data_IF_392720071921
#
_entry.id   IF_392720071921
#
_cell.length_a   1.000
_cell.length_b   1.000
_cell.length_c   1.000
_cell.angle_alpha   90.00
_cell.angle_beta   90.00
_cell.angle_gamma   90.00
#
_symmetry.space_group_name_H-M   'P 1'
#
loop_
_entity.id
_entity.type
_entity.pdbx_description
1 polymer ?
#
# COMPACT_ATOMS: atom_id res chain seq x y z
N UNK A 1 -12.17 44.37 -24.88
CA UNK A 1 -12.38 43.44 -23.24
C UNK A 1 -10.76 42.99 -23.81
N UNK A 2 -9.83 43.24 -23.09
CA UNK A 2 -8.46 42.30 -23.17
C UNK A 2 -8.48 41.07 -21.96
N UNK A 3 -8.62 40.27 -22.39
CA UNK A 3 -8.18 38.76 -21.33
C UNK A 3 -6.58 38.67 -21.35
N UNK A 4 -6.03 39.73 -19.74
CA UNK A 4 -5.26 39.24 -19.53
C UNK A 4 -5.37 38.17 -18.75
N UNK A 5 -4.09 37.16 -19.95
CA UNK A 5 -3.68 35.90 -19.06
C UNK A 5 -2.85 36.04 -18.25
N UNK A 6 -3.35 36.54 -16.77
CA UNK A 6 -2.50 36.10 -15.62
C UNK A 6 -1.37 35.08 -16.25
N UNK A 7 -0.30 34.78 -16.52
CA UNK A 7 0.70 33.99 -16.86
C UNK A 7 0.73 32.59 -15.37
N UNK A 8 0.09 32.34 -15.31
CA UNK A 8 -0.25 31.31 -13.66
C UNK A 8 0.65 29.87 -13.99
N UNK A 9 1.55 30.08 -12.72
CA UNK A 9 2.95 29.31 -12.34
C UNK A 9 1.96 27.80 -12.29
N UNK A 10 2.10 26.77 -13.25
CA UNK A 10 1.33 25.80 -13.21
C UNK A 10 2.61 24.36 -12.77
N UNK A 11 2.10 23.72 -11.61
CA UNK A 11 3.08 22.47 -11.42
C UNK A 11 2.98 21.42 -13.26
N UNK A 12 4.15 21.26 -12.83
CA UNK A 12 4.47 20.43 -14.22
C UNK A 12 3.47 18.65 -13.89
N UNK A 13 3.64 18.09 -12.05
CA UNK A 13 2.92 16.93 -12.16
C UNK A 13 1.49 16.80 -11.95
N UNK A 14 1.06 17.69 -10.84
CA UNK A 14 -0.20 17.75 -10.07
C UNK A 14 -1.23 18.97 -10.77
N UNK A 15 -0.22 19.58 -11.78
CA UNK A 15 -1.54 21.03 -12.36
C UNK A 15 -2.05 21.81 -11.68
N UNK A 16 -1.71 21.65 -10.39
CA UNK A 16 -2.14 23.12 -9.54
C UNK A 16 -2.00 24.45 -9.95
N UNK A 17 -2.05 25.26 -9.94
CA UNK A 17 -2.03 26.79 -10.92
C UNK A 17 -2.04 27.74 -9.74
N UNK A 18 -0.87 28.27 -9.56
CA UNK A 18 0.04 29.64 -8.64
C UNK A 18 -0.35 31.02 -9.33
N UNK A 19 -0.20 32.06 -8.36
CA UNK A 19 -0.16 33.45 -9.29
C UNK A 19 0.56 34.08 -8.86
N UNK A 20 1.71 33.06 -8.09
CA UNK A 20 3.24 33.78 -7.71
C UNK A 20 4.25 32.15 -8.05
N UNK A 21 5.60 32.59 -8.41
CA UNK A 21 6.40 31.42 -8.47
C UNK A 21 6.95 31.31 -7.08
N UNK A 22 6.82 32.28 -6.27
CA UNK A 22 7.49 31.46 -4.54
C UNK A 22 5.86 30.45 -4.16
N UNK A 23 4.83 30.49 -4.61
CA UNK A 23 3.95 29.65 -3.93
C UNK A 23 4.12 28.49 -4.96
N UNK A 24 4.32 28.27 -5.91
CA UNK A 24 4.84 27.06 -6.79
C UNK A 24 5.92 26.08 -6.11
N UNK A 25 7.31 27.14 -5.92
CA UNK A 25 8.09 26.74 -5.01
C UNK A 25 8.00 25.79 -3.55
N UNK A 26 7.12 26.31 -3.13
CA UNK A 26 6.72 26.03 -1.41
C UNK A 26 5.48 24.77 -1.96
N UNK A 27 5.09 24.58 -2.79
CA UNK A 27 4.36 23.41 -2.89
C UNK A 27 4.65 22.24 -3.33
N UNK A 28 6.30 22.74 -4.12
CA UNK A 28 7.22 21.61 -4.30
C UNK A 28 8.09 21.13 -3.47
N UNK A 29 8.18 22.01 -2.37
CA UNK A 29 8.96 21.82 -1.06
C UNK A 29 7.89 20.63 -0.46
N UNK A 30 6.63 20.04 -0.34
CA UNK A 30 5.85 19.43 0.26
C UNK A 30 5.29 18.27 -0.46
N UNK A 31 5.53 18.41 -1.31
CA UNK A 31 4.12 17.78 -2.43
C UNK A 31 4.52 16.39 -2.66
N UNK A 32 6.34 16.17 -3.06
CA UNK A 32 7.08 14.72 -2.73
C UNK A 32 6.44 14.36 -4.63
N UNK A 33 6.58 14.94 -5.60
CA UNK A 33 5.97 14.42 -6.39
C UNK A 33 7.10 13.58 -7.14
N UNK A 34 6.51 12.15 -7.29
CA UNK A 34 7.39 10.90 -7.73
C UNK A 34 6.70 10.27 -9.09
N UNK A 35 8.06 9.96 -9.50
CA UNK A 35 7.42 8.81 -10.54
C UNK A 35 6.63 7.45 -10.28
N UNK A 36 6.71 7.49 -8.87
CA UNK A 36 5.87 6.58 -8.35
C UNK A 36 4.34 7.04 -7.97
N UNK A 37 3.81 7.79 -7.66
CA UNK A 37 2.97 8.22 -7.74
C UNK A 37 1.92 7.72 -8.84
N UNK A 38 0.80 7.73 -8.82
CA UNK A 38 -0.27 7.08 -9.70
C UNK A 38 -0.26 8.24 -10.62
N UNK A 39 -0.63 7.78 -11.75
CA UNK A 39 -0.47 8.86 -13.24
C UNK A 39 -2.09 8.72 -13.87
N UNK A 40 -2.48 9.97 -14.67
CA UNK A 40 -3.45 9.45 -15.06
C UNK A 40 -3.21 9.13 -16.53
N UNK A 41 -4.10 7.97 -17.02
CA UNK A 41 -2.97 7.87 -18.47
C UNK A 41 -3.56 8.38 -19.66
N UNK A 42 -4.67 9.23 -19.11
CA UNK A 42 -4.82 10.51 -20.81
C UNK A 42 -4.12 11.64 -20.63
N UNK A 43 -4.35 12.45 -19.37
CA UNK A 43 -3.48 13.73 -19.14
C UNK A 43 -2.27 13.84 -18.84
N UNK A 44 -1.61 12.45 -18.22
CA UNK A 44 -0.10 12.66 -17.54
C UNK A 44 -0.05 13.12 -16.19
N UNK A 45 -1.76 13.82 -15.43
CA UNK A 45 -1.40 14.16 -13.79
C UNK A 45 -0.81 13.64 -13.09
N UNK A 46 -0.25 13.80 -12.11
CA UNK A 46 0.03 12.71 -10.85
C UNK A 46 -0.79 12.84 -9.62
N UNK A 47 -1.17 11.89 -9.49
CA UNK A 47 -2.17 11.68 -8.41
C UNK A 47 -1.50 10.95 -7.23
N UNK A 48 -1.44 11.71 -5.79
CA UNK A 48 -0.70 11.44 -4.87
C UNK A 48 -1.31 9.84 -4.19
N UNK A 49 -2.50 9.33 -4.88
CA UNK A 49 -2.88 7.81 -3.96
C UNK A 49 -3.97 7.52 -5.51
N UNK A 50 -3.88 6.21 -5.20
CA UNK A 50 -4.70 5.03 -6.33
C UNK A 50 -6.58 6.06 -6.04
N UNK A 51 -6.79 5.87 -5.08
CA UNK A 51 -7.83 7.27 -5.11
C UNK A 51 -8.36 8.25 -5.15
N UNK A 52 -7.21 9.16 -5.46
CA UNK A 52 -7.19 10.88 -5.62
C UNK A 52 -7.36 10.20 -7.19
N UNK A 53 -6.37 9.58 -8.11
CA UNK A 53 -6.43 8.84 -9.63
C UNK A 53 -7.97 8.55 -10.16
N UNK A 54 -8.80 7.90 -9.31
CA UNK A 54 -10.29 7.21 -9.00
C UNK A 54 -11.13 7.94 -9.63
N UNK A 55 -10.43 9.21 -8.31
CA UNK A 55 -11.76 10.26 -7.98
C UNK A 55 -11.34 11.20 -9.59
N UNK A 56 -10.01 11.55 -9.79
CA UNK A 56 -10.04 12.49 -11.32
C UNK A 56 -10.76 11.64 -12.45
N UNK A 57 -10.18 10.44 -12.68
CA UNK A 57 -11.02 9.40 -13.76
C UNK A 57 -12.67 9.40 -13.76
N UNK A 58 -12.81 8.48 -12.67
CA UNK A 58 -14.30 8.14 -12.67
C UNK A 58 -15.19 8.86 -11.41
N UNK A 59 -14.70 9.43 -10.14
CA UNK A 59 -15.11 9.97 -9.15
C UNK A 59 -16.56 10.87 -9.74
N UNK A 60 -16.79 11.36 -8.59
CA UNK A 60 -17.90 12.14 -8.59
C UNK A 60 -17.85 13.38 -9.21
N UNK A 61 -16.72 14.04 -9.01
CA UNK A 61 -16.33 15.63 -10.10
C UNK A 61 -15.01 14.46 -10.72
N UNK A 62 -14.92 14.20 -11.48
CA UNK A 62 -14.06 13.72 -12.39
C UNK A 62 -13.61 14.99 -13.85
N UNK A 63 -12.29 14.64 -14.44
CA UNK A 63 -11.80 15.70 -15.26
C UNK A 63 -12.81 15.54 -16.57
N UNK A 64 -13.37 16.40 -17.61
CA UNK A 64 -14.40 15.78 -17.94
C UNK A 64 -13.82 14.86 -19.35
N UNK A 65 -12.70 15.56 -19.79
CA UNK A 65 -11.58 15.02 -20.71
C UNK A 65 -11.46 13.60 -20.28
N UNK A 66 -10.69 13.37 -19.52
CA UNK A 66 -10.09 12.34 -18.86
C UNK A 66 -10.96 11.09 -18.57
N UNK A 67 -12.50 11.41 -17.83
CA UNK A 67 -13.32 10.42 -17.65
C UNK A 67 -14.18 10.22 -18.86
N UNK A 68 -14.26 11.24 -20.39
CA UNK A 68 -14.79 11.01 -21.48
C UNK A 68 -13.74 9.50 -22.20
N UNK A 69 -12.07 9.77 -22.02
CA UNK A 69 -11.20 8.66 -22.30
C UNK A 69 -11.67 7.19 -21.75
N UNK A 70 -11.38 7.26 -20.47
CA UNK A 70 -11.43 6.56 -19.92
C UNK A 70 -12.35 5.52 -19.70
N UNK A 71 -13.98 6.05 -19.13
CA UNK A 71 -15.27 5.24 -20.02
C UNK A 71 -15.27 4.06 -21.25
N UNK A 72 -14.39 4.58 -22.12
CA UNK A 72 -14.56 4.18 -23.45
C UNK A 72 -13.17 2.93 -23.70
N UNK A 73 -12.09 3.56 -22.71
CA UNK A 73 -11.07 2.16 -23.58
C UNK A 73 -10.28 2.01 -21.59
N UNK A 74 -10.69 2.51 -20.30
CA UNK A 74 -10.45 2.71 -19.51
C UNK A 74 -11.03 1.04 -18.53
N UNK A 75 -10.18 1.00 -17.46
CA UNK A 75 -10.33 -0.32 -17.00
C UNK A 75 -10.31 0.22 -15.17
N UNK A 76 -11.99 0.00 -14.68
CA UNK A 76 -11.76 0.31 -13.40
C UNK A 76 -11.21 -0.29 -12.14
N UNK A 77 -10.00 -1.75 -12.31
CA UNK A 77 -9.71 -2.07 -11.43
C UNK A 77 -8.36 -1.85 -11.40
N UNK A 78 -7.55 -1.91 -12.74
CA UNK A 78 -5.88 -1.89 -12.85
C UNK A 78 -6.06 -0.17 -13.00
N UNK A 79 -6.98 0.53 -13.19
CA UNK A 79 -6.92 2.30 -13.62
C UNK A 79 -6.06 2.23 -15.15
N UNK A 80 -5.49 1.30 -15.70
CA UNK A 80 -4.97 1.56 -16.93
C UNK A 80 -6.01 2.16 -18.21
N UNK A 81 -5.04 2.23 -18.93
CA UNK A 81 -6.19 3.16 -20.59
C UNK A 81 -4.96 1.61 -21.57
N UNK A 82 -6.46 1.49 -22.24
CA UNK A 82 -6.09 0.88 -23.72
C UNK A 82 -6.22 1.04 -24.65
N UNK A 83 -5.70 0.45 -25.70
CA UNK A 83 -5.69 1.65 -27.50
C UNK A 83 -7.43 1.74 -27.84
N UNK A 84 -7.84 0.70 -27.48
CA UNK A 84 -9.46 0.47 -27.77
C UNK A 84 -10.48 0.00 -27.13
N UNK A 85 -11.94 0.57 -27.14
CA UNK A 85 -12.83 -0.29 -26.36
C UNK A 85 -12.92 -1.80 -26.52
N UNK A 86 -12.40 -2.43 -27.54
CA UNK A 86 -12.03 -3.74 -27.55
C UNK A 86 -11.34 -4.18 -26.95
N UNK A 87 -9.97 -3.91 -27.18
CA UNK A 87 -8.93 -4.44 -26.23
C UNK A 87 -9.42 -4.23 -23.99
N UNK A 88 -10.29 -3.00 -24.18
CA UNK A 88 -10.32 -3.32 -22.73
C UNK A 88 -11.31 -4.15 -21.99
N UNK A 89 -12.33 -4.32 -23.16
CA UNK A 89 -13.23 -5.81 -22.86
C UNK A 89 -12.79 -7.06 -22.62
N UNK A 90 -11.75 -7.40 -23.45
CA UNK A 90 -11.02 -8.31 -23.57
C UNK A 90 -10.16 -8.46 -22.04
N UNK A 91 -9.64 -7.44 -21.58
CA UNK A 91 -8.90 -7.22 -20.94
C UNK A 91 -9.96 -7.08 -19.42
N UNK A 92 -10.31 -6.93 -19.50
CA UNK A 92 -11.89 -7.23 -18.17
C UNK A 92 -12.07 -8.19 -17.62
N UNK A 93 -12.38 -9.56 -18.62
CA UNK A 93 -11.67 -10.77 -17.84
C UNK A 93 -10.79 -11.49 -17.17
N UNK A 94 -9.84 -10.89 -17.81
CA UNK A 94 -8.79 -11.36 -17.16
C UNK A 94 -7.55 -10.57 -16.59
N UNK A 95 -8.45 -9.27 -16.14
CA UNK A 95 -7.39 -8.36 -15.53
C UNK A 95 -6.67 -9.02 -14.08
N UNK A 96 -5.26 -8.95 -13.95
CA UNK A 96 -4.35 -9.82 -13.50
C UNK A 96 -4.39 -9.36 -11.94
N UNK A 97 -5.44 -8.37 -11.53
CA UNK A 97 -5.99 -7.74 -9.91
C UNK A 97 -6.62 -8.40 -9.51
N UNK A 98 -7.59 -9.05 -10.78
CA UNK A 98 -8.77 -9.86 -10.13
C UNK A 98 -8.76 -11.34 -9.39
N UNK A 99 -9.33 -11.61 -8.60
CA UNK A 99 -9.16 -12.96 -7.70
C UNK A 99 -9.11 -13.97 -8.42
N UNK A 100 -9.62 -14.12 -9.69
CA UNK A 100 -9.52 -15.13 -10.36
C UNK A 100 -8.19 -15.50 -11.51
N UNK A 101 -7.62 -14.30 -11.42
CA UNK A 101 -6.38 -14.41 -12.31
C UNK A 101 -4.84 -14.83 -11.19
N UNK A 102 -4.45 -15.97 -12.13
CA UNK A 102 -3.28 -16.19 -11.23
C UNK A 102 -2.31 -15.01 -11.37
N UNK A 103 -1.28 -15.34 -9.93
CA UNK A 103 -0.39 -14.44 -9.39
C UNK A 103 1.18 -14.48 -10.50
N UNK A 104 1.47 -13.40 -10.73
CA UNK A 104 2.58 -13.84 -11.75
C UNK A 104 3.59 -14.57 -10.55
N UNK A 105 4.15 -16.14 -11.39
CA UNK A 105 4.86 -16.99 -10.59
C UNK A 105 6.26 -15.96 -10.70
N UNK A 106 6.54 -15.51 -9.51
CA UNK A 106 8.14 -14.96 -8.97
C UNK A 106 8.96 -15.95 -8.98
N UNK A 107 10.20 -15.95 -9.52
CA UNK A 107 10.95 -16.86 -9.35
C UNK A 107 11.77 -17.35 -8.45
N UNK A 108 11.18 -18.65 -7.66
CA UNK A 108 11.89 -19.68 -6.98
C UNK A 108 12.26 -18.51 -5.44
N UNK A 109 11.67 -18.83 -4.23
CA UNK A 109 11.71 -17.92 -3.35
C UNK A 109 10.81 -16.77 -2.82
N UNK A 110 9.93 -16.78 -2.74
CA UNK A 110 9.53 -15.06 -2.20
C UNK A 110 9.79 -14.91 -1.36
N UNK A 111 10.37 -13.77 -0.99
CA UNK A 111 10.92 -13.37 -0.38
C UNK A 111 10.11 -12.52 0.75
N UNK A 112 8.81 -12.05 0.66
CA UNK A 112 7.34 -11.27 1.32
C UNK A 112 6.84 -12.70 2.01
N UNK A 113 6.54 -12.59 2.71
CA UNK A 113 5.52 -13.32 4.08
C UNK A 113 4.16 -12.15 4.32
N UNK A 114 2.96 -12.50 4.12
CA UNK A 114 2.04 -11.67 4.29
C UNK A 114 1.09 -12.49 5.91
N UNK A 115 1.12 -11.18 6.74
CA UNK A 115 0.59 -11.90 7.92
C UNK A 115 -0.40 -11.10 8.41
N UNK A 116 -1.34 -11.81 8.82
CA UNK A 116 -2.71 -11.19 9.60
C UNK A 116 -3.28 -12.09 10.59
N UNK A 117 -3.89 -10.95 11.75
CA UNK A 117 -4.67 -11.51 12.88
C UNK A 117 -6.05 -11.48 12.98
N UNK A 118 -6.69 -12.53 14.13
CA UNK A 118 -7.79 -12.27 14.30
C UNK A 118 -7.78 -11.94 15.96
N UNK A 119 -8.58 -10.70 16.40
CA UNK A 119 -8.65 -10.34 17.72
C UNK A 119 -9.72 -10.68 18.75
N UNK A 120 -9.92 -11.13 19.30
CA UNK A 120 -11.19 -11.75 20.55
C UNK A 120 -10.80 -10.17 21.17
N UNK A 121 -11.66 -9.86 22.53
CA UNK A 121 -11.82 -8.63 23.54
C UNK A 121 -11.37 -9.23 24.77
N UNK A 122 -10.31 -9.03 25.55
CA UNK A 122 -10.26 -9.19 26.87
C UNK A 122 -10.47 -7.72 28.00
N UNK A 123 -9.85 -7.67 29.32
CA UNK A 123 -10.39 -6.45 29.91
C UNK A 123 -11.64 -6.72 30.63
N UNK A 124 -12.06 -5.86 31.61
CA UNK A 124 -13.27 -5.87 32.33
C UNK A 124 -14.54 -5.44 31.21
N UNK A 125 -14.32 -4.93 30.20
CA UNK A 125 -15.44 -4.30 29.22
C UNK A 125 -15.06 -4.82 27.91
N UNK A 126 -13.92 -5.82 27.59
CA UNK A 126 -13.66 -6.44 26.12
C UNK A 126 -12.99 -5.61 25.31
N UNK A 127 -12.61 -4.17 25.66
CA UNK A 127 -11.91 -3.25 24.87
C UNK A 127 -10.43 -3.88 24.52
N UNK A 128 -9.66 -4.55 25.50
CA UNK A 128 -8.60 -4.97 24.99
C UNK A 128 -8.79 -6.16 23.73
N UNK A 129 -7.71 -5.87 23.26
CA UNK A 129 -7.63 -6.69 21.89
C UNK A 129 -6.35 -7.68 21.83
N UNK A 130 -6.76 -8.75 21.76
CA UNK A 130 -6.14 -10.23 22.47
C UNK A 130 -6.26 -10.89 21.01
N UNK A 131 -4.80 -11.36 20.64
CA UNK A 131 -4.69 -11.89 19.33
C UNK A 131 -5.19 -14.00 20.28
N UNK A 132 -5.85 -13.81 18.92
CA UNK A 132 -6.41 -15.62 19.35
C UNK A 132 -6.35 -16.53 17.99
N UNK A 133 -6.33 -15.51 16.45
CA UNK A 133 -5.55 -16.31 15.31
C UNK A 133 -4.72 -15.54 14.64
N UNK A 134 -3.25 -16.46 13.99
CA UNK A 134 -2.95 -15.71 13.40
C UNK A 134 -2.37 -16.51 11.87
N UNK A 135 -2.28 -15.67 10.55
CA UNK A 135 -2.19 -16.89 9.37
C UNK A 135 -0.97 -15.88 8.72
N UNK A 136 0.19 -16.77 8.26
CA UNK A 136 0.78 -16.10 7.48
C UNK A 136 0.95 -16.85 5.95
N UNK A 137 0.90 -16.53 5.33
CA UNK A 137 1.33 -16.87 3.46
C UNK A 137 2.62 -16.48 2.82
N UNK A 138 2.94 -17.27 1.99
CA UNK A 138 3.63 -16.74 0.53
C UNK A 138 3.11 -15.84 -0.58
N UNK A 139 4.38 -15.46 -1.06
CA UNK A 139 3.63 -14.62 -2.15
C UNK A 139 2.97 -15.72 -3.31
N UNK A 140 3.22 -17.10 -3.20
CA UNK A 140 2.35 -17.93 -3.93
C UNK A 140 0.90 -18.26 -3.23
N UNK A 141 0.40 -17.71 -2.33
CA UNK A 141 -0.63 -17.77 -1.40
C UNK A 141 -0.70 -19.40 -0.59
N UNK A 142 -0.11 -19.37 -0.97
CA UNK A 142 0.23 -20.94 0.37
C UNK A 142 0.04 -20.68 1.64
N UNK A 143 -0.17 -21.47 2.57
CA UNK A 143 -0.47 -21.27 4.07
C UNK A 143 1.25 -21.84 4.34
N UNK A 144 1.89 -20.76 5.19
CA UNK A 144 3.27 -21.39 5.90
C UNK A 144 2.82 -21.64 6.86
N UNK A 145 2.23 -20.88 7.59
CA UNK A 145 1.61 -21.02 8.93
C UNK A 145 0.48 -20.35 9.58
N UNK A 146 -0.73 -21.01 10.42
CA UNK A 146 -1.73 -21.14 10.64
C UNK A 146 -1.92 -21.28 11.85
N UNK A 147 -2.42 -20.97 13.05
CA UNK A 147 -2.70 -21.61 14.40
C UNK A 147 -3.87 -20.73 15.07
N UNK A 148 -4.67 -20.91 15.76
CA UNK A 148 -5.07 -20.42 17.52
C UNK A 148 -3.78 -19.81 18.37
N UNK A 149 -4.15 -18.90 18.85
CA UNK A 149 -3.48 -18.62 20.16
C UNK A 149 -3.79 -18.58 21.55
N UNK A 150 -3.20 -19.23 22.22
CA UNK A 150 -3.87 -19.48 23.54
C UNK A 150 -3.90 -18.54 24.32
N UNK A 151 -4.78 -17.47 24.46
CA UNK A 151 -4.68 -15.97 25.42
C UNK A 151 -3.96 -16.32 26.88
N UNK A 152 -3.40 -14.89 26.95
CA UNK A 152 -2.31 -14.68 28.26
C UNK A 152 -3.57 -14.26 29.34
N UNK A 153 -4.50 -13.65 28.97
CA UNK A 153 -5.45 -13.28 30.30
C UNK A 153 -6.88 -13.65 29.57
N UNK A 154 -7.66 -13.55 30.26
CA UNK A 154 -9.29 -14.08 29.99
C UNK A 154 -10.36 -13.15 29.50
N UNK A 155 -10.12 -13.92 27.96
CA UNK A 155 -11.30 -13.61 27.23
C UNK A 155 -12.66 -13.05 27.46
N UNK A 156 -13.43 -11.96 27.20
CA UNK A 156 -14.50 -11.18 27.99
C UNK A 156 -15.67 -10.98 26.62
N UNK A 157 -15.03 -11.09 25.27
CA UNK A 157 -15.76 -11.14 24.39
C UNK A 157 -14.95 -11.68 23.15
N UNK A 158 -15.22 -12.85 22.75
CA UNK A 158 -14.90 -13.48 21.16
C UNK A 158 -15.25 -12.95 20.22
N UNK A 159 -16.28 -11.69 20.12
CA UNK A 159 -16.63 -10.87 18.82
C UNK A 159 -17.12 -11.86 17.84
N UNK A 160 -18.05 -13.25 18.31
CA UNK A 160 -18.28 -14.05 17.42
C UNK A 160 -19.02 -14.03 15.86
N UNK A 161 -20.14 -12.97 15.33
CA UNK A 161 -20.39 -12.37 14.56
C UNK A 161 -19.06 -12.64 13.17
N UNK A 162 -17.98 -11.62 13.94
CA UNK A 162 -16.97 -11.03 13.07
C UNK A 162 -15.92 -12.48 12.97
N UNK A 163 -15.30 -13.18 14.04
CA UNK A 163 -14.04 -13.58 14.19
C UNK A 163 -14.35 -15.57 13.98
N UNK A 164 -15.77 -15.72 14.74
CA UNK A 164 -16.15 -17.08 14.36
C UNK A 164 -15.84 -17.20 15.70
N UNK A 165 -14.81 -17.32 16.73
CA UNK A 165 -13.62 -17.59 17.28
C UNK A 165 -14.72 -17.98 18.46
N UNK A 166 -14.61 -19.82 18.87
CA UNK A 166 -15.11 -20.18 19.98
C UNK A 166 -14.36 -20.80 21.12
N UNK A 167 -14.73 -20.43 22.19
CA UNK A 167 -13.80 -20.95 23.68
C UNK A 167 -12.81 -22.36 23.37
N UNK A 168 -13.54 -23.57 23.32
CA UNK A 168 -13.16 -24.43 22.54
C UNK A 168 -11.99 -24.86 21.43
N UNK A 169 -11.76 -23.72 20.47
CA UNK A 169 -10.45 -23.49 19.20
C UNK A 169 -9.23 -22.58 20.69
N UNK A 170 -9.91 -22.14 21.30
CA UNK A 170 -8.79 -21.61 22.50
C UNK A 170 -8.17 -22.84 23.80
N UNK A 171 -9.28 -23.20 24.07
CA UNK A 171 -8.35 -24.66 25.13
C UNK A 171 -7.30 -25.37 24.85
N UNK A 172 -6.58 -25.89 23.59
CA UNK A 172 -5.61 -26.21 23.39
C UNK A 172 -5.16 -25.91 22.30
N UNK A 173 -4.94 -24.32 21.99
CA UNK A 173 -4.75 -23.55 21.16
C UNK A 173 -3.03 -23.09 21.33
N UNK A 174 -2.22 -23.10 20.70
CA UNK A 174 -0.56 -22.91 20.60
C UNK A 174 -0.16 -21.73 21.51
N UNK A 175 0.47 -21.67 22.46
CA UNK A 175 1.08 -21.02 23.51
C UNK A 175 1.55 -19.50 23.13
N UNK A 176 1.32 -18.39 23.31
CA UNK A 176 2.00 -17.25 22.61
C UNK A 176 3.38 -17.17 22.44
N UNK A 177 4.05 -17.35 23.54
CA UNK A 177 5.56 -17.50 23.02
C UNK A 177 6.05 -18.55 22.26
N UNK A 178 5.11 -19.79 21.82
CA UNK A 178 5.61 -20.66 20.79
C UNK A 178 5.40 -20.04 19.38
N UNK A 179 4.16 -19.70 19.31
CA UNK A 179 3.53 -18.36 17.97
C UNK A 179 4.86 -17.58 17.93
N UNK A 180 5.01 -16.45 18.90
CA UNK A 180 6.16 -15.45 18.44
C UNK A 180 7.40 -16.07 17.90
N UNK A 181 7.80 -17.25 18.20
CA UNK A 181 9.29 -18.47 18.29
C UNK A 181 8.76 -18.21 16.32
N UNK A 182 8.11 -19.19 16.32
CA UNK A 182 7.80 -19.70 15.15
C UNK A 182 7.23 -18.32 13.98
N UNK A 183 6.67 -17.34 14.03
CA UNK A 183 6.94 -16.32 13.45
C UNK A 183 8.08 -15.67 13.50
N UNK A 184 8.65 -15.53 14.41
CA UNK A 184 10.09 -15.03 13.94
C UNK A 184 11.19 -15.91 12.89
N UNK A 185 11.14 -17.15 12.97
CA UNK A 185 11.82 -17.92 12.40
C UNK A 185 11.46 -18.00 10.87
N UNK A 186 10.14 -17.76 10.65
CA UNK A 186 9.80 -17.43 9.82
C UNK A 186 10.21 -16.03 8.84
N UNK A 187 10.28 -15.37 9.94
CA UNK A 187 10.34 -13.92 9.31
C UNK A 187 11.92 -13.66 9.07
N UNK A 188 12.78 -14.27 9.64
CA UNK A 188 14.14 -14.27 10.26
C UNK A 188 14.72 -15.24 8.93
N UNK A 189 14.09 -15.90 8.53
CA UNK A 189 14.22 -17.09 7.63
C UNK A 189 16.13 -17.65 7.61
N UNK A 190 16.09 -17.79 9.24
CA UNK A 190 17.93 -18.28 9.46
C UNK A 190 18.56 -16.88 9.79
N UNK A 191 18.16 -16.01 9.40
CA UNK A 191 19.09 -14.73 9.90
C UNK A 191 19.23 -14.06 11.55
N UNK A 192 20.32 -13.78 12.33
CA UNK A 192 19.89 -13.50 13.57
C UNK A 192 18.88 -11.89 13.60
N UNK A 193 17.94 -11.44 13.93
CA UNK A 193 17.24 -10.34 13.82
C UNK A 193 18.23 -8.91 13.80
N UNK A 194 19.13 -8.95 14.86
CA UNK A 194 20.17 -7.87 15.06
C UNK A 194 21.48 -7.70 13.89
N UNK A 195 21.43 -8.95 12.85
CA UNK A 195 22.59 -8.70 11.43
C UNK A 195 21.02 -8.22 10.62
N UNK A 196 19.81 -8.21 10.79
CA UNK A 196 18.83 -7.39 9.18
C UNK A 196 19.69 -6.44 9.45
N UNK A 197 20.13 -5.74 8.32
CA UNK A 197 20.49 -4.49 7.80
C UNK A 197 19.47 -3.92 6.43
N UNK A 198 19.00 -2.55 5.99
CA UNK A 198 18.73 -1.90 5.15
C UNK A 198 19.57 -2.22 4.42
N UNK A 199 19.24 -2.64 2.87
CA UNK A 199 19.60 -3.18 1.59
C UNK A 199 20.81 -4.11 1.53
N UNK A 200 20.66 -5.27 2.54
CA UNK A 200 21.40 -6.21 2.50
C UNK A 200 20.76 -7.11 2.06
N UNK A 201 22.06 -7.73 1.10
CA UNK A 201 21.24 -9.34 0.17
C UNK A 201 20.90 -10.50 1.49
N UNK A 202 20.15 -9.74 2.60
CA UNK A 202 19.79 -11.20 4.07
C UNK A 202 19.18 -12.17 3.49
N UNK A 203 18.63 -12.90 4.15
CA UNK A 203 17.37 -13.96 3.74
C UNK A 203 16.40 -13.93 4.60
N UNK A 204 16.28 -12.90 5.70
CA UNK A 204 14.71 -12.08 6.15
C UNK A 204 13.83 -11.76 5.43
N UNK A 205 12.80 -12.31 5.73
CA UNK A 205 11.55 -11.64 4.50
C UNK A 205 10.92 -10.23 5.00
N UNK A 206 10.28 -9.54 4.54
CA UNK A 206 9.56 -8.89 3.84
C UNK A 206 8.47 -9.34 4.32
N UNK A 207 7.72 -8.39 5.52
CA UNK A 207 6.38 -8.82 5.97
C UNK A 207 5.36 -7.53 5.57
N UNK A 208 4.20 -8.27 4.99
CA UNK A 208 3.10 -7.84 4.24
C UNK A 208 2.05 -7.64 5.08
N UNK A 209 1.64 -6.46 4.80
CA UNK A 209 -0.10 -7.18 5.79
C UNK A 209 -0.83 -5.11 6.22
N UNK A 210 -2.21 -5.53 6.69
CA UNK A 210 -2.54 -4.30 7.56
C UNK A 210 -3.25 -3.85 8.25
N UNK A 211 -1.99 -2.72 8.71
CA UNK A 211 -1.77 -2.07 9.96
C UNK A 211 -1.10 -3.00 10.92
N UNK A 212 -0.13 -3.66 10.42
CA UNK A 212 0.62 -4.10 11.12
C UNK A 212 1.75 -3.73 12.39
N UNK A 213 1.83 -2.66 13.06
CA UNK A 213 1.99 -2.34 13.93
C UNK A 213 1.09 -2.94 15.15
N UNK A 214 -0.20 -3.22 15.13
CA UNK A 214 -1.41 -3.46 16.10
C UNK A 214 -0.99 -4.77 15.59
N UNK A 215 -0.79 -5.57 14.58
CA UNK A 215 -0.53 -7.04 15.22
C UNK A 215 0.63 -7.34 15.35
N UNK A 216 1.63 -6.51 15.50
CA UNK A 216 2.91 -6.89 15.92
C UNK A 216 2.97 -6.82 17.80
N UNK A 217 2.30 -5.32 18.15
CA UNK A 217 2.10 -5.46 19.61
C UNK A 217 0.97 -6.53 19.87
N UNK A 218 -0.04 -6.43 19.35
CA UNK A 218 -0.88 -7.68 20.30
C UNK A 218 0.04 -8.97 20.20
N UNK A 219 1.03 -8.88 19.48
CA UNK A 219 1.78 -10.55 19.32
C UNK A 219 3.35 -10.64 20.49
N UNK A 220 3.45 -8.96 20.60
CA UNK A 220 4.46 -8.83 21.43
C UNK A 220 6.10 -9.18 20.60
N UNK A 221 5.36 -8.87 19.21
CA UNK A 221 6.74 -8.86 18.14
C UNK A 221 7.24 -7.60 17.81
N UNK A 222 8.64 -8.03 17.64
CA UNK A 222 9.16 -6.46 17.12
C UNK A 222 9.98 -7.40 15.86
N UNK A 223 9.45 -6.28 14.71
CA UNK A 223 10.57 -6.37 13.56
C UNK A 223 10.91 -5.43 12.48
N UNK A 224 12.02 -5.11 12.10
CA UNK A 224 12.72 -4.09 11.83
C UNK A 224 11.76 -3.18 10.68
N UNK A 225 11.54 -1.71 10.83
CA UNK A 225 10.30 -0.78 10.23
C UNK A 225 10.73 -0.79 8.37
N UNK A 226 11.72 -0.56 7.87
CA UNK A 226 12.42 -0.76 6.78
C UNK A 226 11.89 -2.25 6.03
N UNK A 227 11.36 -3.54 6.78
CA UNK A 227 11.33 -4.94 5.94
C UNK A 227 9.48 -5.00 6.83
N UNK A 228 8.94 -3.76 7.00
CA UNK A 228 7.58 -3.65 7.01
C UNK A 228 6.76 -3.13 5.32
N UNK A 229 5.95 -3.66 4.79
CA UNK A 229 4.87 -3.33 3.82
C UNK A 229 3.77 -3.25 4.18
N UNK A 230 3.36 -2.06 5.28
CA UNK A 230 2.25 -1.82 5.58
C UNK A 230 1.23 -1.14 4.78
N UNK A 231 0.09 -2.12 3.81
CA UNK A 231 -0.77 -1.53 3.35
C UNK A 231 -1.66 -0.63 3.50
N UNK A 232 -1.95 -0.28 5.15
CA UNK A 232 -2.49 0.57 5.54
C UNK A 232 -1.79 2.13 5.78
N UNK A 233 0.01 2.45 5.49
CA UNK A 233 0.47 3.18 5.74
C UNK A 233 0.87 3.52 4.00
N UNK A 234 0.84 2.86 3.41
CA UNK A 234 1.16 3.27 2.08
C UNK A 234 1.06 4.06 1.34
N UNK A 235 1.72 5.10 1.10
CA UNK A 235 1.14 6.26 0.34
C UNK A 235 0.19 6.48 -0.71
N UNK A 236 0.56 5.39 -1.66
CA UNK A 236 0.10 5.39 -3.08
C UNK A 236 -1.86 4.45 -2.78
N UNK A 237 -1.77 3.73 -1.81
CA UNK A 237 -2.77 2.90 -1.48
C UNK A 237 -3.73 3.50 0.37
N UNK A 238 -3.35 5.03 0.54
CA UNK A 238 -3.96 5.62 1.75
C UNK A 238 -4.87 6.72 1.06
N UNK A 239 -6.04 7.06 1.70
CA UNK A 239 -7.02 7.92 1.14
C UNK A 239 -6.97 9.08 1.31
N UNK A 240 -5.55 9.74 2.57
CA UNK A 240 -5.41 11.07 2.80
C UNK A 240 -3.82 10.72 3.16
N UNK A 241 -2.98 11.64 3.57
CA UNK A 241 -1.57 11.44 4.14
C UNK A 241 -1.73 10.82 5.50
N UNK A 242 -2.48 11.08 6.34
CA UNK A 242 -3.14 10.67 7.57
C UNK A 242 -4.22 9.77 7.76
N UNK A 243 -4.91 9.78 6.87
CA UNK A 243 -6.22 8.50 6.93
C UNK A 243 -5.93 7.18 6.13
N UNK A 244 -5.76 5.95 6.54
CA UNK A 244 -6.05 4.95 6.09
C UNK A 244 -7.01 4.40 5.26
N UNK A 245 -7.13 4.01 4.41
CA UNK A 245 -8.49 3.01 3.98
C UNK A 245 -8.48 1.76 4.72
N UNK A 246 -9.77 1.44 4.36
CA UNK A 246 -10.30 -0.39 4.90
C UNK A 246 -9.58 -1.17 4.31
N UNK A 247 -9.06 -2.27 4.54
CA UNK A 247 -8.32 -3.46 3.41
C UNK A 247 -9.65 -3.82 2.62
N UNK A 248 -11.07 -4.26 3.44
CA UNK A 248 -11.86 -4.17 2.49
C UNK A 248 -12.37 -3.48 1.35
N UNK A 249 -12.37 -1.59 1.74
CA UNK A 249 -12.20 -0.80 0.14
C UNK A 249 -11.27 -0.94 -0.48
N UNK A 250 -10.02 -1.69 -0.15
CA UNK A 250 -8.70 -1.28 -0.98
C UNK A 250 -9.19 -2.66 -2.39
N UNK A 251 -9.43 -3.55 -1.39
CA UNK A 251 -9.50 -5.01 -2.24
C UNK A 251 -10.48 -4.86 -3.25
N UNK A 252 -11.73 -4.82 -2.66
CA UNK A 252 -13.08 -4.21 -3.24
C UNK A 252 -12.79 -3.16 -4.67
N UNK A 253 -12.00 -1.65 -4.44
CA UNK A 253 -12.11 -1.06 -5.60
C UNK A 253 -10.55 -1.59 -6.26
N UNK A 254 -10.05 -1.88 -5.97
CA UNK A 254 -8.28 -2.14 -6.75
C UNK A 254 -8.18 -3.52 -6.60
N UNK A 255 -8.48 -4.76 -6.31
CA UNK A 255 -9.12 -6.12 -6.60
C UNK A 255 -9.95 -6.66 -6.95
N UNK A 256 -10.83 -6.08 -6.72
CA UNK A 256 -12.25 -5.82 -7.61
C UNK A 256 -13.00 -7.58 -7.13
N UNK A 257 -12.75 -7.68 -5.70
CA UNK A 257 -13.54 -8.97 -5.18
C UNK A 257 -13.99 -8.33 -3.83
N UNK A 258 -14.46 -9.12 -2.78
CA UNK A 258 -14.93 -8.54 -1.52
C UNK A 258 -14.25 -9.53 -0.65
N UNK A 259 -14.07 -8.99 0.40
CA UNK A 259 -14.08 -9.79 2.02
C UNK A 259 -14.29 -9.30 2.71
N UNK A 260 -14.52 -9.80 4.42
CA UNK A 260 -15.21 -9.85 5.22
C UNK A 260 -16.58 -9.94 5.13
N UNK A 261 -16.95 -10.71 4.21
CA UNK A 261 -18.37 -11.12 4.00
C UNK A 261 -19.46 -12.57 4.98
N UNK A 262 -19.67 -11.96 6.20
CA UNK A 262 -19.39 -12.67 7.46
C UNK A 262 -18.33 -12.83 7.88
N UNK A 263 -18.09 -14.43 8.76
CA UNK A 263 -16.69 -14.63 8.97
C UNK A 263 -16.06 -14.34 8.95
N UNK A 264 -14.63 -13.36 8.96
CA UNK A 264 -13.61 -12.59 8.62
C UNK A 264 -12.41 -14.00 9.03
N UNK A 265 -11.74 -14.56 7.94
CA UNK A 265 -10.59 -15.54 8.13
C UNK A 265 -9.52 -14.54 8.14
N UNK A 266 -8.38 -15.08 8.89
CA UNK A 266 -7.23 -13.94 8.76
C UNK A 266 -6.25 -14.16 7.09
N UNK A 267 -6.94 -15.50 6.80
CA UNK A 267 -6.14 -16.14 5.45
C UNK A 267 -6.42 -14.92 3.97
N UNK A 268 -7.43 -14.99 4.26
CA UNK A 268 -8.03 -13.83 3.37
C UNK A 268 -7.74 -12.60 3.72
N UNK A 269 -7.39 -11.67 4.49
CA UNK A 269 -6.63 -10.73 4.53
C UNK A 269 -5.01 -10.48 4.22
N UNK A 270 -4.66 -12.09 4.69
CA UNK A 270 -2.99 -11.94 4.38
C UNK A 270 -3.00 -12.05 2.58
N UNK A 271 -4.12 -13.05 2.15
CA UNK A 271 -4.47 -12.63 0.50
C UNK A 271 -4.50 -11.26 -0.05
N UNK A 272 -5.33 -10.29 0.41
CA UNK A 272 -5.99 -9.02 0.10
C UNK A 272 -4.74 -8.04 0.07
N UNK A 273 -3.84 -8.19 1.73
CA UNK A 273 -2.57 -7.76 1.97
C UNK A 273 -1.46 -8.14 0.86
N UNK A 274 -1.85 -9.32 0.37
CA UNK A 274 -0.15 -9.58 -0.73
C UNK A 274 -0.46 -9.04 -1.92
N UNK A 275 -1.69 -9.27 -2.36
CA UNK A 275 -2.34 -9.21 -3.83
C UNK A 275 -2.01 -7.41 -3.74
N UNK A 276 -2.37 -7.02 -3.01
CA UNK A 276 -1.87 -5.15 -2.88
C UNK A 276 -0.73 -4.91 -2.58
N UNK A 277 0.52 -5.68 -2.11
CA UNK A 277 1.36 -5.56 -2.23
C UNK A 277 2.32 -6.01 -3.49
N UNK A 278 1.89 -6.88 -4.24
CA UNK A 278 2.21 -7.56 -5.40
C UNK A 278 1.64 -6.29 -6.66
N UNK A 279 0.81 -5.64 -6.69
CA UNK A 279 0.52 -4.93 -7.80
C UNK A 279 1.25 -3.73 -7.39
N UNK A 280 1.95 -2.92 -6.13
CA UNK A 280 2.81 -1.91 -5.95
C UNK A 280 4.09 -2.18 -6.33
N UNK A 281 4.45 -3.54 -5.71
CA UNK A 281 5.60 -4.22 -6.73
C UNK A 281 5.52 -4.29 -7.77
N UNK A 282 4.99 -4.40 -8.56
CA UNK A 282 4.76 -4.68 -9.99
C UNK A 282 5.06 -3.21 -11.11
N UNK A 283 4.93 -2.08 -10.16
CA UNK A 283 5.16 -1.33 -11.33
C UNK A 283 6.40 -0.95 -11.98
N UNK A 284 6.62 -0.49 -13.08
CA UNK A 284 7.53 -0.27 -13.44
C UNK A 284 8.46 0.97 -12.65
N UNK A 285 10.34 0.73 -12.34
CA UNK A 285 10.88 1.71 -11.89
C UNK A 285 11.70 1.90 -12.63
N UNK A 286 11.49 3.58 -13.42
CA UNK A 286 12.33 4.17 -14.17
C UNK A 286 14.12 4.41 -13.77
N UNK A 287 14.44 3.98 -14.83
CA UNK A 287 15.84 2.97 -14.20
C UNK A 287 16.91 4.74 -13.82
N UNK A 288 16.19 6.01 -14.30
CA UNK A 288 17.61 7.02 -14.01
C UNK A 288 16.87 7.83 -13.20
N UNK A 289 15.81 7.90 -11.93
CA UNK A 289 15.08 8.04 -11.11
C UNK A 289 16.51 8.11 -9.86
N UNK A 290 17.41 9.07 -9.29
CA UNK A 290 18.13 9.21 -8.68
C UNK A 290 17.27 9.01 -6.55
N UNK A 291 17.36 7.81 -6.74
CA UNK A 291 17.32 7.22 -5.01
C UNK A 291 15.94 7.40 -5.05
N UNK A 292 14.77 6.16 -4.96
CA UNK A 292 13.85 5.65 -4.26
C UNK A 292 14.14 5.07 -2.74
N UNK A 293 15.06 5.89 -2.14
CA UNK A 293 15.47 4.95 -0.88
C UNK A 293 14.03 5.74 0.42
N UNK A 294 13.23 6.64 0.12
CA UNK A 294 12.80 6.91 1.04
C UNK A 294 13.22 8.11 2.29
N UNK A 295 14.24 8.06 2.11
CA UNK A 295 14.88 8.96 2.72
C UNK A 295 14.37 10.95 1.89
N UNK A 296 14.08 11.55 2.54
CA UNK A 296 13.47 13.17 2.70
C UNK A 296 14.86 14.23 2.04
N UNK A 297 15.12 13.48 0.81
CA UNK A 297 16.47 14.36 0.24
C UNK A 297 15.79 15.85 0.50
N UNK A 298 16.21 16.63 1.10
CA UNK A 298 15.64 18.48 0.98
C UNK A 298 16.77 18.62 -0.27
N UNK A 299 15.88 18.56 -1.46
CA UNK A 299 15.73 19.12 -2.64
C UNK A 299 15.71 20.46 -3.05
N UNK A 300 15.23 20.89 -2.11
CA UNK A 300 14.05 22.51 -2.32
C UNK A 300 14.97 22.95 -1.07
N UNK A 301 15.99 23.22 -0.91
CA UNK A 301 16.90 23.94 0.40
C UNK A 301 16.39 25.33 0.54
N UNK A 302 15.63 26.09 1.71
CA UNK A 302 15.60 27.44 1.46
C UNK A 302 16.70 28.60 1.09
N UNK A 303 17.99 28.18 1.34
CA UNK A 303 18.89 29.06 0.30
C UNK A 303 19.26 29.22 -0.75
N UNK A 304 18.21 28.45 -1.67
CA UNK A 304 18.00 28.38 -2.94
C UNK A 304 16.71 29.09 -3.74
N UNK A 305 16.18 29.70 -2.80
CA UNK A 305 14.93 29.87 -3.25
C UNK A 305 15.05 30.86 -4.18
N UNK A 306 15.98 31.99 -4.37
CA UNK A 306 15.92 32.57 -5.47
C UNK A 306 16.31 31.75 -6.97
N UNK A 307 16.75 31.17 -6.83
CA UNK A 307 17.26 30.03 -7.36
C UNK A 307 15.89 28.81 -8.26
N UNK A 308 15.81 28.13 -7.47
CA UNK A 308 14.07 27.54 -7.98
C UNK A 308 13.59 28.40 -8.42
N UNK A 309 12.96 29.77 -7.83
CA UNK A 309 12.55 30.77 -8.88
C UNK A 309 12.66 31.25 -10.14
N UNK A 310 13.71 30.67 -10.38
CA UNK A 310 14.04 30.84 -11.82
C UNK A 310 13.86 29.85 -12.56
N UNK A 311 13.39 28.78 -11.88
CA UNK A 311 13.30 27.22 -12.41
C UNK A 311 11.77 27.12 -13.17
N UNK A 312 11.90 26.55 -14.29
CA UNK A 312 10.86 26.09 -15.21
C UNK A 312 10.21 25.13 -14.41
N UNK A 313 8.81 25.10 -14.09
CA UNK A 313 7.66 23.79 -13.54
C UNK A 313 8.50 22.39 -13.80
N UNK A 314 8.68 22.26 -15.07
CA UNK A 314 9.69 20.93 -15.30
C UNK A 314 10.69 20.31 -14.80
N UNK A 315 12.14 21.58 -14.71
CA UNK A 315 13.25 21.77 -14.16
C UNK A 315 12.64 21.25 -12.50
N UNK A 316 11.85 21.60 -11.90
CA UNK A 316 11.24 22.06 -10.37
C UNK A 316 11.14 20.48 -10.15
N UNK A 317 10.26 20.15 -11.17
CA UNK A 317 9.63 18.69 -11.05
C UNK A 317 10.38 17.64 -11.01
N UNK A 318 11.48 17.76 -11.83
CA UNK A 318 12.97 16.82 -11.84
C UNK A 318 13.69 16.78 -10.72
N UNK A 319 13.83 18.07 -9.62
CA UNK A 319 14.22 18.00 -8.61
C UNK A 319 13.90 17.15 -7.22
N UNK A 320 12.70 16.87 -7.58
CA UNK A 320 11.15 16.06 -6.86
C UNK A 320 11.89 14.78 -6.66
N UNK A 321 11.62 14.62 -5.69
CA UNK A 321 11.51 12.96 -4.86
C UNK A 321 10.63 12.52 -3.97
N UNK A 322 10.45 11.20 -4.00
CA UNK A 322 9.43 10.40 -2.97
C UNK A 322 9.58 10.54 -1.72
N UNK A 323 8.96 10.95 -0.91
CA UNK A 323 8.67 10.95 0.70
C UNK A 323 8.30 9.52 1.28
N UNK A 324 8.30 8.39 0.53
CA UNK A 324 7.90 7.30 0.97
C UNK A 324 9.21 6.28 -0.16
N UNK A 325 9.70 5.19 0.53
CA UNK A 325 10.07 3.50 0.14
C UNK A 325 9.40 3.28 -0.94
N UNK A 326 9.68 3.24 -2.57
CA UNK A 326 9.05 2.66 -3.72
C UNK A 326 8.78 0.88 -2.97
N UNK A 327 7.67 0.23 -2.98
CA UNK A 327 8.09 -1.59 -3.01
C UNK A 327 8.25 -2.22 -4.52
N UNK A 328 8.38 -0.93 -5.31
CA UNK A 328 8.57 -1.84 -6.95
C UNK A 328 10.35 -1.04 -7.04
N UNK A 329 10.97 -0.91 -5.64
CA UNK A 329 12.39 -1.50 -5.28
C UNK A 329 13.10 -2.76 -4.46
N UNK A 330 11.30 -3.61 -4.62
CA UNK A 330 11.53 -4.66 -3.42
C UNK A 330 12.26 -6.04 -4.62
N UNK A 331 13.39 -5.94 -4.78
CA UNK A 331 14.19 -7.29 -5.37
C UNK A 331 14.18 -6.93 -6.85
#
# INVERSE_FOLDING_TARGET
>A
MVVWHTCRNKCAACYRQYNRMEHLVEHMKVSYHSAHEPRCGVCAKHCRSLESLREHLIGPLPKVECARVFASRGCGICLNLFESAAAVRYHRASCQFTRAAPMPRGSYGGRAVAMACKMVGGGSDGSVDICARVCLIGEDENVIFQTYVKPITTVTNYRYEVTGIRPEYLRDAMPLKLVQRRIQDILCNGEPLWKIRPRSFGRARILVGHGLEHELERLGLEYPTFMLRDTAKYPPLMKTSKLSNSLKYLTQTYLGYDIHTGIQDPYEDCVAAMRLYIRMRSQAHPRDYASGSGETQNNYPAWRQRELERMSPEELLALSGSDYYCWCLDF
#
